data_IF_323121082368
#
_entry.id   IF_323121082368
#
_cell.length_a   1.000
_cell.length_b   1.000
_cell.length_c   1.000
_cell.angle_alpha   90.00
_cell.angle_beta   90.00
_cell.angle_gamma   90.00
#
_symmetry.space_group_name_H-M   'P 1'
#
loop_
_entity.id
_entity.type
_entity.pdbx_description
1 polymer ?
#
# COMPACT_ATOMS: atom_id res chain seq x y z
N UNK A 1 17.49 26.40 17.77
CA UNK A 1 17.62 25.57 18.96
C UNK A 1 17.97 24.54 17.89
N UNK A 2 19.21 23.91 18.00
CA UNK A 2 19.50 22.67 16.88
C UNK A 2 19.17 21.37 17.47
N UNK A 3 17.90 21.43 18.62
CA UNK A 3 17.40 20.36 19.09
C UNK A 3 16.56 19.69 18.32
N UNK A 4 15.53 20.73 17.74
CA UNK A 4 14.23 20.63 17.31
C UNK A 4 14.55 19.46 15.71
N UNK A 5 15.75 19.62 15.27
CA UNK A 5 16.06 18.43 14.14
C UNK A 5 16.15 17.46 14.32
N UNK A 6 16.36 16.66 15.63
CA UNK A 6 16.96 15.80 16.20
C UNK A 6 15.99 13.93 15.84
N UNK A 7 14.62 14.54 16.23
CA UNK A 7 13.33 13.63 16.12
C UNK A 7 12.92 14.06 15.10
N UNK A 8 12.42 13.32 13.58
CA UNK A 8 11.09 13.42 13.07
C UNK A 8 9.79 12.55 13.19
N UNK A 9 7.97 13.10 12.73
CA UNK A 9 7.26 12.38 13.23
C UNK A 9 7.07 13.00 14.35
N UNK A 10 7.11 14.95 14.88
CA UNK A 10 6.81 15.56 16.05
C UNK A 10 5.23 15.75 16.05
N UNK A 11 4.39 15.90 17.39
CA UNK A 11 3.16 16.50 16.93
C UNK A 11 3.32 18.05 16.22
N UNK A 12 2.21 18.37 15.44
CA UNK A 12 2.30 19.56 14.90
C UNK A 12 2.64 20.88 16.04
N UNK A 13 2.46 20.87 17.11
CA UNK A 13 2.75 22.03 18.66
C UNK A 13 4.44 21.91 19.32
N UNK A 14 5.14 21.01 18.25
CA UNK A 14 6.76 20.97 18.44
C UNK A 14 7.23 20.53 17.21
N UNK A 15 6.70 21.53 16.41
CA UNK A 15 7.41 21.48 14.81
C UNK A 15 7.16 20.10 14.13
N UNK A 16 6.30 19.24 14.54
CA UNK A 16 6.07 18.32 13.43
C UNK A 16 5.00 19.13 12.31
N UNK A 17 5.51 17.99 10.78
CA UNK A 17 4.83 18.73 9.49
C UNK A 17 3.38 18.30 9.15
N UNK A 18 2.56 18.84 8.87
CA UNK A 18 1.12 18.51 8.42
C UNK A 18 1.37 17.43 7.18
N UNK A 19 0.26 16.75 7.52
CA UNK A 19 0.28 15.77 6.13
C UNK A 19 1.34 14.59 6.56
N UNK A 20 2.67 14.72 7.29
CA UNK A 20 3.31 13.60 7.84
C UNK A 20 2.93 11.98 7.87
N UNK A 21 1.28 11.76 8.37
CA UNK A 21 0.52 10.75 8.49
C UNK A 21 0.40 10.16 7.10
N UNK A 22 -0.87 11.01 6.44
CA UNK A 22 -0.57 10.49 4.73
C UNK A 22 0.83 10.25 3.83
N UNK A 23 1.78 10.90 4.00
CA UNK A 23 2.67 11.52 3.15
C UNK A 23 3.26 10.49 2.62
N UNK A 24 3.57 8.98 2.69
CA UNK A 24 3.70 7.92 2.35
C UNK A 24 2.78 7.41 1.24
N UNK A 25 1.63 7.38 1.61
CA UNK A 25 0.68 6.81 1.04
C UNK A 25 0.15 7.89 -0.50
N UNK A 26 0.48 9.06 -0.21
CA UNK A 26 0.33 10.53 -1.53
C UNK A 26 1.76 10.09 -2.50
N UNK A 27 2.99 10.05 -1.38
CA UNK A 27 3.70 10.17 -2.52
C UNK A 27 4.16 8.79 -3.04
N UNK A 28 3.41 7.06 -2.67
CA UNK A 28 3.21 6.30 -3.34
C UNK A 28 2.20 6.40 -4.46
N UNK A 29 1.38 7.04 -4.68
CA UNK A 29 0.43 7.79 -5.72
C UNK A 29 0.60 8.33 -6.52
N UNK A 30 2.07 9.49 -6.14
CA UNK A 30 2.19 10.65 -7.01
C UNK A 30 3.42 9.26 -7.98
N UNK A 31 3.98 8.74 -7.46
CA UNK A 31 4.79 7.80 -8.12
C UNK A 31 3.90 6.49 -9.16
N UNK A 32 2.69 6.17 -8.61
CA UNK A 32 1.64 5.41 -9.61
C UNK A 32 1.36 6.50 -10.70
N UNK A 33 1.33 7.29 -10.30
CA UNK A 33 0.08 8.46 -11.42
C UNK A 33 1.03 8.69 -12.45
N UNK A 34 2.18 9.11 -12.14
CA UNK A 34 3.65 9.23 -12.74
C UNK A 34 3.96 8.00 -13.94
N UNK A 35 4.10 6.50 -13.26
CA UNK A 35 4.37 5.50 -14.04
C UNK A 35 2.83 4.97 -14.86
N UNK A 36 1.54 5.68 -14.46
CA UNK A 36 0.08 5.00 -14.58
C UNK A 36 0.22 4.99 -16.28
N UNK A 37 0.35 6.19 -17.37
CA UNK A 37 0.36 6.37 -18.55
C UNK A 37 1.71 5.49 -18.91
N UNK A 38 2.81 5.15 -18.61
CA UNK A 38 3.89 5.34 -19.38
C UNK A 38 3.70 3.25 -19.42
N UNK A 39 3.17 2.38 -18.19
CA UNK A 39 2.62 0.92 -18.09
C UNK A 39 1.58 0.91 -18.60
N UNK A 40 0.55 1.74 -19.60
CA UNK A 40 -0.49 1.84 -19.61
C UNK A 40 -1.44 0.78 -19.02
N UNK A 41 -1.56 1.27 -18.00
CA UNK A 41 -2.43 1.14 -17.20
C UNK A 41 -3.92 1.48 -16.94
N UNK A 42 -5.12 0.86 -16.86
CA UNK A 42 -6.11 1.66 -17.25
C UNK A 42 -6.78 2.77 -16.30
N UNK A 43 -7.26 3.84 -16.44
CA UNK A 43 -7.94 4.97 -15.78
C UNK A 43 -8.26 4.72 -14.33
N UNK A 44 -9.54 3.73 -14.61
CA UNK A 44 -9.94 2.99 -13.42
C UNK A 44 -8.84 1.63 -12.67
N UNK A 45 -7.63 1.41 -12.73
CA UNK A 45 -7.07 0.45 -11.87
C UNK A 45 -7.68 -0.36 -11.17
N UNK A 46 -7.51 -1.52 -10.90
CA UNK A 46 -7.76 -2.78 -10.17
C UNK A 46 -6.50 -3.07 -9.09
N UNK A 47 -6.74 -2.44 -7.82
CA UNK A 47 -5.64 -2.42 -6.63
C UNK A 47 -6.28 -3.39 -5.36
N UNK A 48 -5.35 -4.02 -5.00
CA UNK A 48 -4.95 -4.65 -3.79
C UNK A 48 -3.71 -4.32 -3.12
N UNK A 49 -4.30 -3.85 -1.54
CA UNK A 49 -3.85 -3.70 -0.93
C UNK A 49 -3.38 -4.62 0.61
N UNK A 50 -2.28 -5.28 0.63
CA UNK A 50 -1.79 -5.75 2.06
C UNK A 50 -1.31 -5.13 2.92
N UNK A 51 -2.09 -4.58 4.43
CA UNK A 51 -1.92 -3.59 5.06
C UNK A 51 -2.82 -2.57 5.21
N UNK A 52 -3.49 -2.87 6.49
CA UNK A 52 -4.22 -1.53 6.70
C UNK A 52 -3.90 -1.12 8.16
N UNK A 53 -2.45 -0.63 8.17
CA UNK A 53 -2.48 0.46 9.00
C UNK A 53 -2.26 2.15 8.17
N UNK A 54 -1.23 2.95 9.09
CA UNK A 54 -1.04 3.90 8.68
C UNK A 54 -1.47 4.38 7.03
N UNK A 55 0.02 3.78 6.36
CA UNK A 55 0.52 3.65 5.17
C UNK A 55 -0.91 3.18 4.28
N UNK A 56 -1.20 2.05 4.43
CA UNK A 56 -2.08 1.48 3.33
C UNK A 56 -3.77 1.50 3.61
N UNK A 57 -3.66 2.16 4.76
CA UNK A 57 -5.41 3.01 4.97
C UNK A 57 -5.09 4.27 4.24
N UNK A 58 -4.26 5.01 3.95
CA UNK A 58 -4.05 6.29 3.66
C UNK A 58 -3.93 6.13 1.91
N UNK A 59 -3.29 5.42 1.66
CA UNK A 59 -3.28 4.86 0.10
C UNK A 59 -4.78 4.29 -0.17
N UNK A 60 -5.10 3.15 0.76
CA UNK A 60 -6.48 2.95 -0.29
C UNK A 60 -7.65 4.12 -0.62
N UNK A 61 -7.07 5.21 0.50
CA UNK A 61 -8.67 6.41 0.53
C UNK A 61 -8.05 7.40 -0.69
N UNK A 62 -6.39 7.15 -0.96
CA UNK A 62 -6.29 8.40 -1.99
C UNK A 62 -6.64 7.41 -3.37
N UNK A 63 -5.83 6.58 -3.12
CA UNK A 63 -6.45 5.25 -4.54
C UNK A 63 -8.11 5.68 -4.99
N UNK A 64 -8.67 5.64 -4.14
CA UNK A 64 -10.42 5.25 -4.18
C UNK A 64 -10.70 6.46 -4.62
N UNK A 65 -10.22 7.79 -3.89
CA UNK A 65 -11.02 9.28 -4.17
C UNK A 65 -10.89 9.74 -5.53
N UNK A 66 -9.64 8.81 -6.47
CA UNK A 66 -8.67 9.17 -7.64
C UNK A 66 -9.71 8.10 -8.56
N UNK A 67 -10.35 7.30 -8.13
CA UNK A 67 -11.16 6.22 -8.97
C UNK A 67 -11.20 5.15 -9.34
N UNK A 68 -10.09 4.77 -8.82
CA UNK A 68 -9.42 2.98 -9.02
C UNK A 68 -10.08 2.27 -7.70
N UNK A 69 -10.37 1.01 -8.70
CA UNK A 69 -11.16 0.22 -7.78
C UNK A 69 -9.72 -0.37 -6.82
N UNK A 70 -10.51 -0.38 -5.28
CA UNK A 70 -9.72 -0.93 -4.49
C UNK A 70 -10.42 -2.92 -4.46
N UNK A 71 -9.95 -3.66 -4.92
CA UNK A 71 -10.51 -5.26 -4.62
C UNK A 71 -10.01 -5.82 -3.43
N UNK A 72 -9.46 -5.61 -2.48
CA UNK A 72 -8.65 -6.29 -1.28
C UNK A 72 -7.83 -5.55 -0.72
N UNK A 73 -8.18 -5.81 0.68
CA UNK A 73 -7.05 -5.12 2.04
C UNK A 73 -7.74 -5.76 3.13
N UNK A 74 -5.97 -5.91 3.80
CA UNK A 74 -5.59 -6.72 4.83
C UNK A 74 -5.17 -6.05 5.85
N UNK A 75 -5.75 -6.98 7.25
CA UNK A 75 -4.74 -6.54 8.20
C UNK A 75 -4.00 -8.03 8.78
N UNK A 76 -3.01 -8.02 10.37
CA UNK A 76 -2.44 -9.01 10.84
C UNK A 76 -3.14 -10.40 10.79
N UNK A 77 -4.53 -10.00 10.99
CA UNK A 77 -5.61 -11.27 10.91
C UNK A 77 -6.10 -11.52 9.98
N UNK A 78 -5.94 -11.54 8.57
CA UNK A 78 -6.70 -11.70 7.45
C UNK A 78 -6.95 -10.24 6.49
N UNK A 79 -7.63 -10.62 5.48
CA UNK A 79 -8.21 -9.24 4.30
C UNK A 79 -9.76 -9.82 4.24
N UNK A 80 -10.14 -9.06 3.18
CA UNK A 80 -11.52 -8.76 2.95
C UNK A 80 -11.29 -8.32 1.36
N UNK A 81 -12.20 -9.06 0.02
CA UNK A 81 -12.04 -9.32 -1.03
C UNK A 81 -13.46 -8.75 -1.65
N UNK A 82 -13.67 -8.19 -2.26
CA UNK A 82 -14.68 -7.63 -3.22
C UNK A 82 -14.88 -7.74 -4.64
N UNK A 83 -15.11 -8.17 -5.56
CA UNK A 83 -14.66 -7.94 -6.93
C UNK A 83 -15.78 -6.62 -7.53
N UNK A 84 -16.74 -5.92 -7.08
CA UNK A 84 -17.30 -5.03 -7.35
C UNK A 84 -16.49 -3.58 -6.75
N UNK A 85 -15.48 -3.66 -6.00
CA UNK A 85 -14.82 -3.18 -5.21
C UNK A 85 -14.87 -3.10 -3.56
N UNK A 86 -14.34 -2.24 -2.79
CA UNK A 86 -14.50 -2.39 -1.22
C UNK A 86 -14.24 -0.54 -1.48
N UNK A 87 -15.26 0.11 -0.19
CA UNK A 87 -15.10 1.53 -0.08
C UNK A 87 -14.00 1.31 1.49
N UNK A 88 -13.04 1.96 0.92
CA UNK A 88 -11.91 2.18 2.16
C UNK A 88 -12.44 2.59 3.31
N UNK A 89 -13.34 3.73 3.48
CA UNK A 89 -14.02 4.49 4.77
C UNK A 89 -14.66 3.41 5.56
N UNK A 90 -15.47 2.74 4.88
CA UNK A 90 -16.40 1.27 5.66
C UNK A 90 -15.56 0.55 6.03
N UNK A 91 -14.44 0.51 5.61
CA UNK A 91 -13.29 -0.81 5.58
C UNK A 91 -12.75 -0.66 7.29
N UNK A 92 -12.13 0.83 6.91
CA UNK A 92 -11.68 1.72 7.99
C UNK A 92 -12.65 1.53 9.41
N UNK A 93 -13.07 2.22 9.09
CA UNK A 93 -14.39 2.36 10.33
C UNK A 93 -14.40 1.00 11.17
N UNK A 94 -15.35 0.18 10.35
CA UNK A 94 -15.28 -1.59 10.62
C UNK A 94 -13.84 -1.63 11.30
N UNK A 95 -12.83 -1.70 11.24
CA UNK A 95 -11.94 -1.92 11.93
C UNK A 95 -11.41 -0.92 13.08
N UNK A 96 -11.79 0.29 13.23
CA UNK A 96 -11.43 1.00 14.27
C UNK A 96 -12.53 0.37 15.91
N UNK A 97 -13.86 -0.19 15.07
CA UNK A 97 -14.64 -0.52 15.89
C UNK A 97 -14.37 -2.02 16.66
N UNK A 98 -14.21 -2.76 15.65
CA UNK A 98 -14.12 -4.33 15.77
C UNK A 98 -12.39 -4.79 16.28
N UNK A 99 -11.34 -3.62 15.69
CA UNK A 99 -10.18 -4.81 16.12
C UNK A 99 -9.36 -4.94 14.87
N UNK A 100 -10.29 -5.58 14.01
CA UNK A 100 -9.88 -6.18 12.44
C UNK A 100 -10.81 -6.00 11.82
N UNK A 101 -10.44 -6.25 10.49
CA UNK A 101 -10.81 -6.89 9.21
C UNK A 101 -11.77 -8.11 9.33
N UNK A 102 -11.67 -8.60 10.37
CA UNK A 102 -12.37 -10.33 10.08
C UNK A 102 -13.57 -10.07 10.51
N UNK A 103 -14.77 -10.67 9.68
CA UNK A 103 -16.33 -10.20 9.65
C UNK A 103 -16.72 -9.14 8.90
N UNK A 104 -15.96 -8.10 8.65
CA UNK A 104 -16.58 -7.02 7.87
C UNK A 104 -17.59 -7.37 6.61
N UNK A 105 -18.76 -7.09 6.51
CA UNK A 105 -20.00 -8.11 5.72
C UNK A 105 -19.58 -7.32 4.53
N UNK A 106 -19.13 -6.18 4.17
CA UNK A 106 -18.87 -5.52 2.37
C UNK A 106 -18.16 -6.65 1.98
N UNK A 107 -17.50 -7.67 1.87
CA UNK A 107 -17.03 -8.84 1.02
C UNK A 107 -16.41 -10.04 1.51
N UNK A 108 -15.96 -10.18 0.43
CA UNK A 108 -15.33 -12.37 0.99
C UNK A 108 -14.07 -11.94 1.90
N UNK A 109 -14.25 -13.21 3.31
CA UNK A 109 -13.07 -13.41 4.10
C UNK A 109 -11.81 -13.97 3.15
N UNK A 110 -10.60 -13.71 3.39
CA UNK A 110 -9.47 -14.33 2.55
C UNK A 110 -8.25 -14.36 3.96
N UNK A 111 -7.34 -15.32 3.19
CA UNK A 111 -6.28 -14.98 3.84
C UNK A 111 -4.69 -13.98 3.31
N UNK A 112 -4.13 -13.27 4.36
CA UNK A 112 -3.05 -12.44 3.76
C UNK A 112 -2.34 -13.36 2.58
N UNK A 113 -1.87 -14.56 2.75
CA UNK A 113 -1.00 -15.17 1.32
C UNK A 113 -2.22 -15.24 -0.10
N UNK A 114 -3.78 -15.71 0.40
CA UNK A 114 -4.45 -15.32 -0.54
C UNK A 114 -4.76 -14.00 -1.48
N UNK A 115 -5.04 -13.02 -0.42
CA UNK A 115 -4.94 -11.50 -0.93
C UNK A 115 -3.66 -10.81 -2.31
N UNK A 116 -2.65 -11.53 -1.71
CA UNK A 116 -1.24 -11.64 -2.90
C UNK A 116 -1.42 -11.92 -4.01
N UNK A 117 -2.15 -13.10 -4.48
CA UNK A 117 -2.44 -13.73 -5.20
C UNK A 117 -3.77 -13.24 -6.01
N UNK A 118 -4.49 -12.36 -5.73
CA UNK A 118 -5.49 -11.62 -6.39
C UNK A 118 -5.38 -11.23 -7.69
N UNK A 119 -5.41 -11.56 -8.73
CA UNK A 119 -5.19 -10.50 -10.14
C UNK A 119 -5.99 -9.03 -9.70
N UNK A 120 -5.01 -8.25 -10.21
CA UNK A 120 -5.05 -6.91 -9.94
C UNK A 120 -4.41 -5.79 -11.28
N UNK A 121 -4.70 -4.97 -11.08
CA UNK A 121 -3.29 -4.02 -11.79
C UNK A 121 -2.28 -3.37 -11.09
N UNK A 122 -2.60 -3.31 -9.79
CA UNK A 122 -1.26 -3.14 -8.98
C UNK A 122 -1.57 -3.60 -7.39
N UNK A 123 -0.92 -4.13 -7.16
CA UNK A 123 -0.47 -4.77 -6.20
C UNK A 123 0.17 -3.71 -4.93
N UNK A 124 -0.10 -3.52 -3.60
CA UNK A 124 0.68 -2.79 -2.93
C UNK A 124 0.78 -3.17 -1.48
N UNK A 125 2.15 -4.00 -1.39
CA UNK A 125 2.47 -4.52 0.11
C UNK A 125 3.11 -3.11 1.01
N UNK A 126 2.27 -3.10 1.87
CA UNK A 126 2.30 -2.09 3.12
C UNK A 126 2.30 -2.27 4.15
N UNK A 127 2.54 -3.46 4.71
CA UNK A 127 2.63 -4.21 5.83
C UNK A 127 3.96 -4.37 6.17
N UNK A 128 4.81 -5.37 5.49
CA UNK A 128 5.77 -6.16 6.70
C UNK A 128 6.85 -6.37 5.59
N UNK A 129 8.20 -6.21 6.04
CA UNK A 129 9.26 -6.75 4.82
C UNK A 129 8.79 -8.48 4.64
N UNK A 130 9.49 -8.89 3.39
CA UNK A 130 9.46 -10.53 2.71
C UNK A 130 7.94 -10.85 2.37
N UNK A 131 7.02 -10.05 2.10
CA UNK A 131 5.85 -10.67 2.26
C UNK A 131 5.43 -11.60 0.67
N UNK A 132 6.44 -10.90 -0.17
CA UNK A 132 6.23 -11.32 -1.62
C UNK A 132 7.71 -12.17 -2.01
N UNK A 133 8.16 -13.70 -1.81
CA UNK A 133 9.19 -14.25 -1.95
C UNK A 133 9.42 -15.38 -2.77
N UNK A 134 10.16 -15.79 -2.72
CA UNK A 134 10.65 -17.02 -3.58
C UNK A 134 9.37 -18.19 -4.01
N UNK A 135 8.60 -18.23 -2.74
CA UNK A 135 7.60 -19.18 -2.72
C UNK A 135 6.47 -19.09 -3.45
N UNK A 136 5.78 -17.27 -3.06
CA UNK A 136 4.48 -16.82 -4.05
C UNK A 136 4.71 -16.42 -4.83
N UNK A 137 5.62 -15.79 -5.43
CA UNK A 137 6.02 -14.79 -6.41
C UNK A 137 5.50 -15.33 -8.19
N UNK A 138 5.67 -16.54 -8.05
CA UNK A 138 5.03 -17.03 -9.05
C UNK A 138 3.79 -17.02 -9.31
N UNK A 139 3.13 -17.28 -7.90
CA UNK A 139 1.51 -16.67 -7.95
C UNK A 139 0.98 -16.20 -8.18
N UNK A 140 1.89 -14.24 -8.05
CA UNK A 140 1.32 -13.17 -7.82
C UNK A 140 0.85 -12.75 -9.25
N UNK A 141 -0.04 -12.16 -9.62
CA UNK A 141 -1.09 -12.13 -11.12
C UNK A 141 -0.90 -10.11 -11.00
N UNK A 142 -0.30 -9.66 -11.39
CA UNK A 142 -0.12 -8.01 -11.33
C UNK A 142 0.81 -7.65 -12.07
N UNK A 143 0.46 -6.20 -13.15
CA UNK A 143 1.31 -5.93 -13.79
C UNK A 143 2.36 -5.11 -12.94
N UNK A 144 1.99 -4.70 -12.09
CA UNK A 144 2.93 -4.09 -10.91
C UNK A 144 2.86 -4.30 -9.38
N UNK A 145 3.67 -4.11 -8.99
CA UNK A 145 4.29 -4.17 -7.51
C UNK A 145 4.52 -2.53 -7.49
N UNK A 146 3.97 -2.07 -6.26
CA UNK A 146 4.26 -0.86 -5.58
C UNK A 146 4.34 -1.08 -4.35
N UNK A 147 5.83 -0.97 -3.76
CA UNK A 147 6.27 -1.07 -2.47
C UNK A 147 6.18 -0.15 -1.34
N UNK A 148 5.26 -0.23 -0.71
CA UNK A 148 4.91 0.70 0.27
C UNK A 148 5.58 0.38 1.61
N UNK A 149 5.16 -0.73 1.79
CA UNK A 149 6.66 -1.20 3.18
C UNK A 149 8.09 -1.03 2.67
N UNK A 150 8.88 -1.58 3.61
CA UNK A 150 10.33 -1.63 3.72
C UNK A 150 10.21 -3.24 3.18
N UNK A 151 11.22 -3.25 1.92
CA UNK A 151 11.78 -4.97 1.76
C UNK A 151 10.78 -5.68 1.54
N UNK A 152 9.57 -5.29 0.97
CA UNK A 152 8.07 -6.20 1.05
C UNK A 152 8.54 -7.68 0.07
N UNK A 153 9.82 -7.35 -0.58
CA UNK A 153 9.77 -8.37 -1.63
C UNK A 153 11.27 -8.85 -1.39
N UNK A 154 11.35 -10.42 -1.59
CA UNK A 154 12.98 -10.61 -1.48
C UNK A 154 13.43 -10.40 -3.14
N UNK A 155 14.75 -10.30 -3.36
CA UNK A 155 15.90 -10.40 -3.81
C UNK A 155 15.31 -11.52 -5.05
N UNK A 156 15.24 -12.65 -4.42
CA UNK A 156 14.79 -14.07 -5.51
C UNK A 156 13.72 -13.66 -6.09
N UNK A 157 12.73 -13.35 -5.48
CA UNK A 157 10.74 -12.89 -5.62
C UNK A 157 11.08 -12.19 -6.56
N UNK A 158 12.06 -10.79 -6.65
CA UNK A 158 11.95 -9.63 -7.84
C UNK A 158 12.66 -10.61 -9.15
N UNK A 159 13.78 -11.19 -8.96
CA UNK A 159 14.06 -11.97 -10.22
C UNK A 159 13.09 -12.84 -11.02
N UNK A 160 11.80 -13.50 -9.95
CA UNK A 160 11.19 -14.02 -10.54
C UNK A 160 9.98 -13.28 -11.20
N UNK A 161 9.62 -11.80 -10.79
CA UNK A 161 8.61 -11.23 -10.87
C UNK A 161 9.28 -10.23 -12.03
N UNK A 162 10.39 -9.93 -12.72
CA UNK A 162 10.95 -9.55 -13.83
C UNK A 162 10.61 -10.58 -14.98
N UNK A 163 11.19 -11.73 -14.65
CA UNK A 163 11.23 -12.96 -15.52
C UNK A 163 9.47 -13.20 -16.41
N UNK A 164 8.19 -12.78 -15.05
CA UNK A 164 6.80 -12.40 -15.63
C UNK A 164 6.74 -11.78 -16.15
N UNK A 165 7.41 -10.58 -16.29
CA UNK A 165 7.02 -8.77 -16.68
C UNK A 165 5.95 -8.49 -15.65
N UNK A 166 6.19 -8.31 -14.39
CA UNK A 166 5.66 -7.56 -13.47
C UNK A 166 6.80 -6.60 -12.74
N UNK A 167 6.13 -5.12 -13.06
CA UNK A 167 7.13 -4.10 -12.81
C UNK A 167 7.30 -4.05 -11.25
N UNK A 168 7.97 -4.01 -10.42
CA UNK A 168 8.21 -3.83 -9.35
C UNK A 168 8.60 -2.41 -9.28
N UNK A 169 8.54 -1.34 -8.41
CA UNK A 169 8.26 0.06 -8.21
C UNK A 169 9.03 -0.27 -7.08
N UNK A 170 10.28 0.12 -6.63
CA UNK A 170 10.91 -0.14 -5.86
C UNK A 170 10.64 0.73 -4.51
N UNK A 171 10.92 0.23 -3.00
CA UNK A 171 10.67 0.65 -1.46
C UNK A 171 11.26 2.34 -1.60
N UNK A 172 12.59 2.14 -2.02
CA UNK A 172 13.15 3.34 -1.71
C UNK A 172 12.86 4.43 -2.93
N UNK A 173 11.82 4.20 -3.79
CA UNK A 173 10.75 5.10 -4.46
C UNK A 173 9.66 5.33 -4.34
N UNK A 174 8.98 4.30 -4.18
CA UNK A 174 7.51 4.22 -3.70
C UNK A 174 7.19 4.68 -2.17
N UNK A 175 8.16 4.41 -1.51
CA UNK A 175 7.64 5.21 0.03
C UNK A 175 8.40 6.44 0.56
N UNK A 176 8.94 7.08 -0.36
CA UNK A 176 10.22 7.95 0.20
C UNK A 176 8.96 9.48 0.53
N UNK A 177 7.93 9.52 0.07
CA UNK A 177 6.86 10.62 0.48
C UNK A 177 7.15 10.93 1.99
N UNK A 178 6.94 9.78 2.75
CA UNK A 178 7.08 10.07 4.00
C UNK A 178 8.49 10.54 4.65
N UNK A 179 9.62 10.20 4.03
CA UNK A 179 11.12 10.78 3.99
C UNK A 179 11.08 12.06 4.11
N UNK A 180 10.85 12.28 2.72
CA UNK A 180 10.49 13.62 1.95
C UNK A 180 10.32 14.54 3.04
N UNK A 181 8.73 14.36 4.16
CA UNK A 181 8.12 15.25 4.71
C UNK A 181 9.19 15.67 5.69
N UNK A 182 9.55 14.57 6.37
CA UNK A 182 10.09 14.48 7.76
C UNK A 182 11.48 15.14 7.23
N UNK A 183 12.24 15.21 6.12
CA UNK A 183 13.30 16.28 5.81
C UNK A 183 13.17 17.57 6.13
N UNK A 184 11.67 18.24 6.34
CA UNK A 184 11.26 19.26 6.56
C UNK A 184 11.18 20.10 7.76
N UNK A 185 11.18 18.54 8.65
CA UNK A 185 11.52 18.61 10.19
C UNK A 185 12.57 19.15 10.84
N UNK A 186 13.62 19.39 9.85
CA UNK A 186 15.14 19.40 10.73
C UNK A 186 15.70 20.86 10.02
#
# INVERSE_FOLDING_TARGET
DMRNGTFTGKPLDYGGSEGRGAATGAGGFDVFEALQKEMKLPKSASIVIQGMGNVGGNAANIFHAHGHKILAMSDSKGGVYSKDGLDPKAVENYKKENGSLRGFPGGKQISNEKLLEIPCDVLIPAALENQITKKNAKDIKTKVVLELANGPTSTEADDILFKKGTFVVPDILANSGGVVVSTFEW
#
